data_IF_599290591053
#
_entry.id   IF_599290591053
#
_cell.length_a   1.000
_cell.length_b   1.000
_cell.length_c   1.000
_cell.angle_alpha   90.00
_cell.angle_beta   90.00
_cell.angle_gamma   90.00
#
_symmetry.space_group_name_H-M   'P 1'
#
loop_
_entity.id
_entity.type
_entity.pdbx_description
1 polymer ?
#
# COMPACT_ATOMS: atom_id res chain seq x y z
N UNK A 1 -16.17 19.81 19.52
CA UNK A 1 -16.22 20.82 19.26
C UNK A 1 -15.36 20.61 18.00
N UNK A 2 -15.25 21.33 16.62
CA UNK A 2 -14.77 21.26 15.60
C UNK A 2 -13.42 21.81 15.72
N UNK A 3 -12.03 21.76 15.72
CA UNK A 3 -10.85 22.31 16.19
C UNK A 3 -11.00 23.30 15.08
N UNK A 4 -11.00 24.52 15.61
CA UNK A 4 -10.96 26.54 15.10
C UNK A 4 -9.22 26.56 14.29
N UNK A 5 -7.72 25.86 14.71
CA UNK A 5 -6.90 25.70 14.37
C UNK A 5 -6.38 24.61 13.60
N UNK A 6 -5.54 24.47 12.76
CA UNK A 6 -5.21 23.41 11.90
C UNK A 6 -3.34 23.76 11.91
N UNK A 7 -2.86 22.15 11.92
CA UNK A 7 -1.17 22.53 11.83
C UNK A 7 -0.81 22.00 10.73
N UNK A 8 0.24 22.78 9.87
CA UNK A 8 0.59 22.56 8.68
C UNK A 8 2.23 22.08 8.71
N UNK A 9 2.63 21.25 8.18
CA UNK A 9 3.96 20.69 7.87
C UNK A 9 4.32 21.26 6.82
N UNK A 10 5.52 21.84 6.75
CA UNK A 10 6.14 21.94 5.45
C UNK A 10 7.74 21.08 5.18
N UNK A 11 7.35 20.47 3.85
CA UNK A 11 8.54 19.90 3.53
C UNK A 11 9.02 20.37 2.35
N UNK A 12 10.44 19.99 2.36
CA UNK A 12 10.97 19.88 0.93
C UNK A 12 11.11 18.99 0.29
N UNK A 13 10.95 18.10 -0.80
CA UNK A 13 11.74 17.24 -1.77
C UNK A 13 12.73 17.67 -1.94
N UNK A 14 13.78 16.82 -1.37
CA UNK A 14 15.24 16.80 -1.95
C UNK A 14 15.38 15.46 -2.68
N UNK A 15 15.83 15.72 -4.42
CA UNK A 15 16.52 15.08 -5.25
C UNK A 15 17.78 14.44 -4.83
N UNK A 16 18.29 13.32 -3.89
CA UNK A 16 19.46 12.71 -3.51
C UNK A 16 20.21 11.92 -4.32
N UNK A 17 19.40 11.80 -5.23
CA UNK A 17 19.95 10.60 -6.68
C UNK A 17 21.31 11.22 -6.80
N UNK A 18 21.70 9.91 -6.42
CA UNK A 18 23.74 10.05 -7.13
C UNK A 18 23.93 9.35 -8.39
N UNK A 19 22.80 8.70 -8.82
CA UNK A 19 22.61 7.84 -10.17
C UNK A 19 21.00 8.42 -10.67
N UNK A 20 20.74 9.13 -12.14
CA UNK A 20 19.80 9.29 -12.94
C UNK A 20 18.84 8.06 -13.02
N UNK A 21 19.80 6.41 -12.80
CA UNK A 21 18.40 5.36 -13.36
C UNK A 21 18.10 4.81 -11.82
N UNK A 22 18.60 5.40 -10.36
CA UNK A 22 17.94 5.05 -9.65
C UNK A 22 17.60 6.57 -8.61
N UNK A 23 16.43 7.12 -8.56
CA UNK A 23 15.89 8.20 -8.47
C UNK A 23 15.81 8.16 -6.57
N UNK A 24 15.66 8.71 -5.75
CA UNK A 24 16.17 8.85 -4.44
C UNK A 24 15.51 9.91 -3.72
N UNK A 25 14.36 9.95 -3.57
CA UNK A 25 13.60 11.01 -3.02
C UNK A 25 13.80 11.28 -1.62
N UNK A 26 14.04 12.42 -0.79
CA UNK A 26 13.55 12.41 0.59
C UNK A 26 12.67 13.41 1.34
N UNK A 27 12.11 13.82 1.74
CA UNK A 27 11.76 14.15 2.86
C UNK A 27 12.31 15.44 3.77
N UNK A 28 12.66 16.65 3.65
CA UNK A 28 12.88 17.65 4.95
C UNK A 28 12.29 18.22 5.29
N UNK A 29 11.62 18.46 6.83
CA UNK A 29 10.68 19.23 7.17
C UNK A 29 11.53 20.25 7.23
N UNK A 30 10.97 21.96 6.89
CA UNK A 30 11.36 22.95 6.54
C UNK A 30 10.34 23.95 7.10
N UNK A 31 9.57 23.34 7.54
CA UNK A 31 8.17 24.90 8.69
C UNK A 31 7.30 24.04 8.80
N UNK A 32 6.96 24.58 10.14
CA UNK A 32 5.59 24.63 10.63
C UNK A 32 4.67 26.07 10.33
N UNK A 33 3.69 25.70 10.06
CA UNK A 33 2.29 27.09 10.06
C UNK A 33 1.07 26.54 10.73
N UNK A 34 0.56 27.39 11.29
CA UNK A 34 -0.87 27.23 12.04
C UNK A 34 -2.01 28.34 11.53
N UNK A 35 -3.03 27.63 10.60
CA UNK A 35 -3.73 27.87 10.23
C UNK A 35 -5.49 27.72 11.31
N UNK A 36 -5.63 29.30 11.12
CA UNK A 36 -6.71 29.69 12.35
C UNK A 36 -8.25 29.32 11.05
N UNK A 37 -9.54 28.53 11.35
CA UNK A 37 -10.26 28.82 10.41
C UNK A 37 -11.50 29.78 10.12
N UNK A 38 -11.70 30.45 11.51
CA UNK A 38 -12.56 31.84 11.73
C UNK A 38 -11.71 32.60 11.11
N UNK A 39 -10.71 32.94 11.15
CA UNK A 39 -9.33 34.28 10.75
C UNK A 39 -9.78 34.38 9.44
N UNK A 40 -9.05 33.26 9.00
CA UNK A 40 -8.20 32.88 7.68
C UNK A 40 -6.90 33.05 7.63
N UNK A 41 -5.72 33.66 9.37
CA UNK A 41 -5.06 33.94 9.54
C UNK A 41 -4.20 32.39 9.42
N UNK A 42 -2.64 32.61 8.61
CA UNK A 42 -1.62 32.19 8.32
C UNK A 42 -0.57 32.61 9.38
N UNK A 43 -0.12 31.69 10.27
CA UNK A 43 0.72 31.96 11.39
C UNK A 43 2.28 31.21 10.64
N UNK A 44 3.56 31.67 10.84
CA UNK A 44 4.47 31.18 10.81
C UNK A 44 4.79 30.69 12.49
N UNK A 45 5.21 28.99 12.81
CA UNK A 45 5.53 28.77 14.10
C UNK A 45 6.96 28.08 13.93
N UNK A 46 7.40 28.43 12.86
CA UNK A 46 8.78 27.21 12.70
C UNK A 46 10.00 27.52 13.30
N UNK A 47 10.51 28.82 13.64
CA UNK A 47 11.61 29.20 14.16
C UNK A 47 10.81 29.03 15.81
N UNK A 48 9.84 29.87 16.77
CA UNK A 48 9.41 30.10 17.90
C UNK A 48 8.02 29.58 18.07
N UNK A 49 7.03 28.93 18.80
CA UNK A 49 5.59 28.97 18.85
C UNK A 49 5.10 29.79 19.49
N UNK A 50 6.01 30.97 20.54
CA UNK A 50 5.42 31.69 21.15
C UNK A 50 5.51 32.85 20.31
N UNK A 51 6.11 32.85 19.46
CA UNK A 51 6.49 34.07 19.31
C UNK A 51 6.29 34.00 17.65
N UNK A 52 5.11 34.62 17.33
CA UNK A 52 4.39 33.52 15.90
C UNK A 52 4.62 34.94 15.22
N UNK A 53 4.51 34.66 13.82
CA UNK A 53 4.49 35.60 12.48
C UNK A 53 3.91 35.12 12.14
N UNK A 54 2.75 36.31 11.63
CA UNK A 54 1.36 36.36 10.56
C UNK A 54 1.83 36.58 8.95
N UNK A 55 1.69 35.70 8.19
CA UNK A 55 2.26 35.22 7.18
C UNK A 55 1.27 35.99 5.49
N UNK A 56 1.43 36.80 4.88
CA UNK A 56 0.79 37.14 3.78
C UNK A 56 0.47 36.09 3.14
N UNK A 57 -0.29 35.47 2.13
CA UNK A 57 -0.91 34.65 1.26
C UNK A 57 -1.95 35.06 0.53
N UNK A 58 -2.08 34.52 -0.58
CA UNK A 58 -3.30 34.24 -1.67
C UNK A 58 -4.30 33.27 -0.83
N UNK A 59 -5.38 33.63 -0.54
CA UNK A 59 -6.47 32.78 -0.27
C UNK A 59 -7.20 31.89 -0.75
N UNK A 60 -7.01 32.14 -2.24
CA UNK A 60 -7.20 31.49 -3.17
C UNK A 60 -6.54 30.26 -3.13
N UNK A 61 -4.90 29.84 -2.62
CA UNK A 61 -4.23 29.06 -2.59
C UNK A 61 -5.09 28.09 -2.03
N UNK A 62 -5.56 27.95 -0.99
CA UNK A 62 -6.43 27.17 -0.22
C UNK A 62 -7.62 27.06 -0.77
N UNK A 63 -8.59 27.80 -1.58
CA UNK A 63 -9.96 27.48 -2.10
C UNK A 63 -9.98 26.10 -2.84
N UNK A 64 -10.28 25.33 -2.48
CA UNK A 64 -10.81 23.97 -3.02
C UNK A 64 -10.07 22.57 -2.05
N UNK A 65 -9.19 23.12 -0.77
CA UNK A 65 -8.66 22.23 -0.33
C UNK A 65 -9.15 22.33 1.15
N UNK A 66 -10.42 21.54 1.52
CA UNK A 66 -11.00 21.81 3.04
C UNK A 66 -9.60 21.47 3.97
N UNK A 67 -9.09 22.03 4.46
CA UNK A 67 -7.89 21.80 5.17
C UNK A 67 -7.84 20.92 7.16
N UNK A 68 -9.48 21.78 7.01
CA UNK A 68 -9.63 20.49 8.18
C UNK A 68 -10.01 19.37 8.08
N UNK A 69 -10.73 19.04 6.98
CA UNK A 69 -11.13 17.69 6.29
C UNK A 69 -9.50 16.56 6.21
N UNK A 70 -9.06 17.63 6.05
CA UNK A 70 -7.44 16.94 5.66
C UNK A 70 -6.64 16.74 7.43
N UNK A 71 -7.20 17.91 8.34
CA UNK A 71 -6.21 17.85 9.65
C UNK A 71 -7.24 16.95 10.66
N UNK A 72 -8.90 16.75 10.27
CA UNK A 72 -9.71 15.83 11.64
C UNK A 72 -9.08 14.62 11.93
N UNK A 73 -9.59 14.45 13.25
CA UNK A 73 -9.11 12.93 13.30
C UNK A 73 -9.33 11.60 12.88
N UNK A 74 -10.17 12.19 11.74
CA UNK A 74 -10.66 11.01 10.45
C UNK A 74 -9.60 10.96 9.53
N UNK A 75 -8.18 11.69 9.61
CA UNK A 75 -6.99 11.56 8.77
C UNK A 75 -5.86 12.06 9.03
N UNK A 76 -5.63 11.98 10.60
CA UNK A 76 -4.44 12.80 10.94
C UNK A 76 -3.55 11.55 11.00
N UNK A 77 -3.01 11.43 10.90
CA UNK A 77 -1.53 10.36 10.39
C UNK A 77 -1.19 10.88 11.68
N UNK A 78 -1.06 9.46 12.95
CA UNK A 78 -0.21 9.14 13.82
C UNK A 78 0.87 8.76 14.09
N UNK A 79 2.16 8.99 14.22
CA UNK A 79 3.43 8.04 14.20
C UNK A 79 3.13 6.59 14.66
N UNK A 80 4.14 5.68 14.15
CA UNK A 80 3.92 4.22 14.10
C UNK A 80 4.33 3.61 15.68
N UNK A 81 2.91 3.35 16.15
CA UNK A 81 2.83 3.06 17.50
C UNK A 81 1.86 2.05 17.98
N UNK A 82 2.45 0.87 17.79
CA UNK A 82 2.12 -0.55 18.77
C UNK A 82 0.05 -0.88 18.66
N UNK A 83 -0.35 -0.60 18.15
CA UNK A 83 -1.74 -1.37 18.29
C UNK A 83 -1.93 -2.23 16.90
N UNK A 84 -1.34 -3.72 17.47
CA UNK A 84 -1.35 -4.38 16.57
C UNK A 84 -2.78 -5.73 16.62
N UNK A 85 -3.69 -5.16 17.90
CA UNK A 85 -4.76 -5.48 17.90
C UNK A 85 -6.01 -5.49 17.71
N UNK A 86 -5.93 -4.29 16.77
CA UNK A 86 -7.54 -3.97 15.82
C UNK A 86 -7.12 -4.25 14.19
N UNK A 87 -6.40 -4.75 13.19
CA UNK A 87 -6.51 -5.04 12.41
C UNK A 87 -7.48 -5.88 11.56
N UNK A 88 -8.14 -5.83 10.54
CA UNK A 88 -9.16 -6.58 10.26
C UNK A 88 -7.88 -7.63 9.29
N UNK A 89 -8.35 -9.09 9.21
CA UNK A 89 -7.53 -10.48 8.56
C UNK A 89 -8.75 -10.86 7.43
N UNK A 90 -7.82 -11.14 6.67
CA UNK A 90 -7.36 -11.28 5.31
C UNK A 90 -6.77 -13.19 5.32
N UNK A 91 -7.47 -14.07 5.53
CA UNK A 91 -7.00 -15.45 5.60
C UNK A 91 -6.67 -16.49 4.20
N UNK A 92 -5.19 -16.49 3.82
CA UNK A 92 -5.18 -16.85 3.17
C UNK A 92 -6.52 -18.22 2.13
N UNK A 93 -6.57 -19.04 3.09
CA UNK A 93 -7.66 -20.36 2.73
C UNK A 93 -8.73 -19.75 2.07
N UNK A 94 -9.28 -18.63 2.34
CA UNK A 94 -10.40 -18.09 1.98
C UNK A 94 -10.35 -17.38 0.43
N UNK A 95 -9.31 -17.10 0.05
CA UNK A 95 -9.04 -16.83 -1.36
C UNK A 95 -8.94 -18.17 -2.21
N UNK A 96 -9.39 -17.29 -3.18
CA UNK A 96 -9.08 -18.41 -4.61
C UNK A 96 -8.82 -17.48 -5.81
N UNK A 97 -7.94 -17.44 -6.53
CA UNK A 97 -7.15 -16.99 -7.86
C UNK A 97 -8.22 -17.58 -8.64
N UNK A 98 -8.85 -16.52 -9.99
CA UNK A 98 -9.53 -16.75 -11.20
C UNK A 98 -10.47 -17.38 -10.60
N UNK A 99 -11.01 -17.86 -8.88
CA UNK A 99 -12.12 -18.71 -8.58
C UNK A 99 -11.73 -19.86 -8.51
N UNK A 100 -11.02 -20.63 -8.86
CA UNK A 100 -10.15 -21.83 -8.72
C UNK A 100 -9.00 -22.05 -7.79
N UNK A 101 -7.76 -21.39 -8.07
CA UNK A 101 -6.48 -22.20 -7.46
C UNK A 101 -6.39 -21.48 -5.74
N UNK A 102 -5.86 -21.84 -4.98
CA UNK A 102 -5.47 -21.62 -3.62
C UNK A 102 -4.16 -20.38 -3.45
N UNK A 103 -3.13 -20.08 -2.61
CA UNK A 103 -2.10 -19.32 -2.88
C UNK A 103 -1.38 -20.40 -3.40
N UNK A 104 -1.18 -21.94 -2.74
CA UNK A 104 -0.36 -22.88 -3.05
C UNK A 104 -0.88 -24.00 -3.81
N UNK A 105 -0.52 -24.21 -4.84
CA UNK A 105 -0.93 -25.59 -5.84
C UNK A 105 0.24 -26.15 -6.39
N UNK A 106 -0.17 -26.29 -7.84
CA UNK A 106 0.82 -27.54 -8.33
C UNK A 106 0.93 -26.59 -10.04
N UNK A 107 2.22 -26.73 -10.11
CA UNK A 107 2.41 -26.73 -11.84
C UNK A 107 1.58 -27.19 -12.60
N UNK A 108 1.13 -28.34 -12.48
CA UNK A 108 -0.14 -29.16 -13.28
C UNK A 108 -1.29 -27.75 -13.25
N UNK A 109 -1.95 -27.39 -12.18
CA UNK A 109 -2.70 -26.56 -11.95
C UNK A 109 -2.44 -25.13 -12.19
N UNK A 110 -1.21 -24.68 -12.22
CA UNK A 110 -0.58 -23.34 -13.23
C UNK A 110 -1.11 -23.58 -14.50
N UNK A 111 -0.50 -24.43 -14.82
CA UNK A 111 -0.92 -24.48 -16.56
C UNK A 111 -2.61 -24.72 -17.41
N UNK A 112 -3.03 -25.39 -16.48
CA UNK A 112 -4.45 -25.52 -16.63
C UNK A 112 -4.86 -24.34 -16.51
N UNK A 113 -5.02 -23.13 -15.09
CA UNK A 113 -5.65 -21.45 -15.28
C UNK A 113 -4.44 -20.86 -15.55
N UNK A 114 -3.57 -20.84 -16.14
CA UNK A 114 -2.86 -19.65 -16.32
C UNK A 114 -2.56 -19.91 -18.21
N UNK A 115 -2.10 -21.22 -18.00
CA UNK A 115 -1.34 -21.15 -19.57
C UNK A 115 0.43 -21.57 -19.14
N UNK A 116 1.00 -21.13 -20.13
CA UNK A 116 2.47 -21.22 -20.23
C UNK A 116 3.32 -19.94 -19.36
N UNK A 117 3.55 -19.82 -18.87
CA UNK A 117 4.22 -18.62 -18.27
C UNK A 117 4.95 -17.43 -19.12
N UNK A 118 4.70 -16.16 -18.84
CA UNK A 118 5.07 -15.57 -20.09
C UNK A 118 6.57 -15.16 -20.26
N UNK A 119 7.32 -15.23 -18.93
CA UNK A 119 8.82 -15.63 -18.68
C UNK A 119 8.98 -16.24 -17.38
N UNK A 120 10.02 -16.74 -17.27
CA UNK A 120 10.75 -17.20 -16.00
C UNK A 120 12.25 -16.75 -15.99
N UNK A 121 12.34 -16.87 -14.41
CA UNK A 121 13.46 -16.05 -13.93
C UNK A 121 14.29 -16.99 -12.37
N UNK A 122 15.38 -17.39 -12.42
CA UNK A 122 15.47 -18.30 -11.54
C UNK A 122 15.98 -17.26 -10.00
N UNK A 123 15.39 -18.32 -8.56
CA UNK A 123 15.52 -17.41 -7.74
C UNK A 123 16.91 -16.99 -7.32
N UNK A 124 17.93 -17.70 -7.68
CA UNK A 124 19.74 -17.55 -7.30
C UNK A 124 19.75 -16.08 -7.90
N UNK A 125 18.93 -15.55 -9.47
CA UNK A 125 19.61 -14.83 -10.43
C UNK A 125 18.97 -13.46 -9.66
N UNK A 126 17.75 -13.45 -9.16
CA UNK A 126 17.15 -12.22 -8.85
C UNK A 126 17.23 -12.00 -7.32
N UNK A 127 18.08 -13.10 -6.56
CA UNK A 127 18.22 -12.59 -5.31
C UNK A 127 17.36 -11.90 -4.29
N UNK A 128 16.46 -12.85 -3.79
CA UNK A 128 15.15 -12.52 -3.11
C UNK A 128 16.06 -12.62 -1.56
N UNK A 129 15.49 -11.56 -0.92
CA UNK A 129 15.68 -11.51 0.76
C UNK A 129 15.45 -12.18 1.41
N UNK A 130 13.71 -12.46 0.94
CA UNK A 130 12.94 -13.72 1.67
C UNK A 130 12.23 -14.50 0.02
N UNK A 131 12.18 -15.85 0.43
CA UNK A 131 11.59 -17.08 -0.07
C UNK A 131 10.41 -17.93 0.52
N UNK A 132 9.40 -18.04 -0.64
CA UNK A 132 8.00 -18.54 0.26
C UNK A 132 8.02 -19.80 0.93
N UNK A 133 9.02 -20.56 -0.08
CA UNK A 133 9.46 -21.73 0.11
C UNK A 133 10.26 -22.01 1.16
N UNK A 134 11.23 -20.74 1.53
CA UNK A 134 12.25 -21.08 2.18
C UNK A 134 13.64 -22.02 1.29
N UNK A 135 13.73 -22.23 0.50
CA UNK A 135 14.39 -23.24 -0.03
C UNK A 135 15.61 -22.41 -0.83
N UNK A 136 16.70 -23.22 -0.81
CA UNK A 136 17.97 -22.41 -1.67
C UNK A 136 18.66 -23.66 -2.66
N UNK A 137 16.92 -24.17 -3.20
CA UNK A 137 17.12 -25.17 -4.35
C UNK A 137 17.65 -24.13 -5.67
N UNK A 138 18.53 -24.92 -6.96
CA UNK A 138 19.09 -24.04 -7.69
C UNK A 138 18.57 -24.01 -8.91
N UNK A 139 17.59 -24.67 -9.08
CA UNK A 139 16.59 -24.76 -9.84
C UNK A 139 14.75 -24.04 -9.49
N UNK A 140 14.87 -23.43 -8.58
CA UNK A 140 13.62 -22.91 -8.03
C UNK A 140 13.84 -21.28 -8.68
N UNK A 141 12.65 -20.78 -9.05
CA UNK A 141 12.12 -19.71 -10.27
C UNK A 141 10.94 -18.87 -9.96
N UNK A 142 11.27 -17.94 -10.21
CA UNK A 142 9.92 -16.74 -10.78
C UNK A 142 9.26 -17.36 -11.72
N UNK A 143 8.08 -17.27 -11.67
CA UNK A 143 7.05 -17.37 -12.79
C UNK A 143 6.45 -16.43 -13.09
N UNK A 144 6.19 -15.78 -14.26
CA UNK A 144 5.07 -14.13 -14.32
C UNK A 144 4.57 -14.41 -15.45
N UNK A 145 3.28 -14.01 -14.98
CA UNK A 145 1.92 -13.98 -16.20
C UNK A 145 1.48 -13.43 -15.75
N UNK A 146 0.51 -12.37 -17.08
CA UNK A 146 -0.36 -11.68 -16.38
C UNK A 146 -0.13 -9.98 -15.51
N UNK A 147 1.40 -10.05 -15.81
CA UNK A 147 2.01 -8.83 -14.50
C UNK A 147 2.11 -9.56 -13.46
N UNK A 148 1.60 -10.82 -12.55
CA UNK A 148 1.42 -11.83 -12.11
C UNK A 148 2.52 -12.50 -11.85
N UNK A 149 3.34 -12.65 -10.32
CA UNK A 149 4.50 -13.04 -9.83
C UNK A 149 4.09 -14.62 -9.23
N UNK A 150 4.51 -15.29 -8.82
CA UNK A 150 4.18 -16.69 -8.77
C UNK A 150 6.01 -17.52 -8.22
N UNK A 151 6.49 -18.19 -7.49
CA UNK A 151 7.08 -18.73 -6.74
C UNK A 151 7.09 -19.88 -7.78
N UNK A 152 8.05 -21.03 -7.74
CA UNK A 152 8.17 -22.12 -7.71
C UNK A 152 8.96 -22.70 -7.24
N UNK A 153 8.53 -23.93 -6.36
CA UNK A 153 9.97 -25.11 -5.96
C UNK A 153 9.50 -26.44 -6.72
N UNK A 154 10.09 -27.03 -7.23
CA UNK A 154 9.72 -28.30 -7.65
C UNK A 154 8.69 -28.45 -8.08
N UNK A 155 7.70 -29.33 -7.65
CA UNK A 155 5.97 -29.37 -8.58
C UNK A 155 5.72 -28.05 -7.72
N UNK A 156 5.35 -27.60 -6.83
CA UNK A 156 4.95 -26.41 -6.18
C UNK A 156 4.59 -25.35 -6.30
N UNK A 157 3.77 -24.42 -6.26
CA UNK A 157 3.52 -23.42 -7.05
C UNK A 157 2.92 -22.36 -5.82
N UNK A 158 3.01 -20.95 -5.92
CA UNK A 158 2.87 -20.38 -5.19
C UNK A 158 2.88 -18.95 -5.22
N UNK A 159 1.09 -18.26 -4.97
CA UNK A 159 1.43 -17.00 -5.64
C UNK A 159 1.95 -15.92 -4.42
N UNK A 160 2.69 -14.96 -5.11
CA UNK A 160 3.63 -13.68 -4.69
C UNK A 160 3.01 -12.39 -4.53
N UNK A 161 3.02 -11.81 -5.81
CA UNK A 161 2.28 -10.83 -6.16
C UNK A 161 1.68 -11.17 -7.19
N UNK A 162 -0.15 -10.64 -7.09
CA UNK A 162 -0.80 -10.63 -7.75
C UNK A 162 -1.54 -9.13 -8.54
N UNK A 163 -1.73 -9.19 -9.72
CA UNK A 163 -2.06 -7.96 -10.38
C UNK A 163 -3.47 -8.29 -10.89
N UNK A 164 -4.32 -7.04 -10.62
CA UNK A 164 -5.97 -7.47 -10.95
C UNK A 164 -5.86 -6.32 -12.46
N UNK A 165 -5.26 -7.49 -13.52
CA UNK A 165 -5.37 -6.42 -14.83
C UNK A 165 -5.52 -8.10 -15.66
N UNK A 166 -6.04 -7.86 -16.83
CA UNK A 166 -5.92 -8.97 -17.86
C UNK A 166 -7.80 -9.98 -17.63
N UNK A 167 -8.45 -9.41 -16.72
CA UNK A 167 -9.38 -10.31 -16.17
C UNK A 167 -9.08 -11.47 -15.18
N UNK A 168 -7.44 -11.22 -14.27
CA UNK A 168 -7.80 -11.47 -12.87
C UNK A 168 -8.96 -10.80 -11.91
N UNK A 169 -9.20 -11.67 -11.51
CA UNK A 169 -9.95 -11.51 -10.05
C UNK A 169 -9.32 -12.44 -9.02
N UNK A 170 -9.83 -12.22 -7.51
CA UNK A 170 -9.98 -13.01 -6.39
C UNK A 170 -11.53 -13.38 -6.25
N UNK A 171 -11.26 -14.47 -5.63
CA UNK A 171 -13.04 -14.44 -4.85
C UNK A 171 -12.74 -14.91 -3.23
N UNK A 172 -12.92 -13.82 -2.50
CA UNK A 172 -12.58 -13.69 -0.59
C UNK A 172 -13.91 -14.29 -0.58
N UNK A 173 -14.03 -15.16 0.54
CA UNK A 173 -15.64 -15.54 0.93
C UNK A 173 -16.70 -15.41 -0.14
N UNK A 174 -16.30 -16.13 -1.40
CA UNK A 174 -17.32 -16.24 -1.98
C UNK A 174 -17.70 -14.33 -2.93
N UNK A 175 -17.11 -13.82 -2.36
CA UNK A 175 -17.34 -11.85 -3.35
C UNK A 175 -16.24 -11.62 -3.70
N UNK A 176 -16.19 -11.69 -5.23
CA UNK A 176 -15.56 -11.19 -6.08
C UNK A 176 -14.74 -9.81 -5.96
N UNK A 177 -13.56 -10.01 -5.97
CA UNK A 177 -12.75 -8.50 -6.16
C UNK A 177 -11.42 -8.39 -7.36
N UNK A 178 -11.86 -7.73 -8.02
CA UNK A 178 -11.21 -7.48 -9.30
C UNK A 178 -10.98 -6.06 -9.52
N UNK A 179 -10.26 -5.62 -10.93
CA UNK A 179 -10.02 -4.49 -11.13
C UNK A 179 -10.74 -3.17 -11.63
N UNK A 180 -12.46 -3.89 -11.08
CA UNK A 180 -13.78 -3.06 -10.71
C UNK A 180 -14.01 -2.45 -9.74
N UNK A 181 -13.00 -3.31 -8.50
CA UNK A 181 -13.48 -3.10 -7.17
C UNK A 181 -13.00 -1.53 -6.57
N UNK A 182 -13.76 -0.81 -5.90
CA UNK A 182 -13.22 0.00 -4.95
C UNK A 182 -12.65 0.01 -3.70
N UNK A 183 -12.30 1.56 -3.56
CA UNK A 183 -11.60 1.45 -1.82
C UNK A 183 -13.30 1.33 -1.09
N UNK A 184 -13.91 1.78 -1.31
CA UNK A 184 -15.89 1.19 -0.61
C UNK A 184 -16.04 0.12 -0.88
N UNK A 185 -16.07 -0.54 -1.69
CA UNK A 185 -15.99 -1.57 -1.28
C UNK A 185 -15.59 -2.50 -0.84
N UNK A 186 -14.02 -2.19 -0.60
CA UNK A 186 -13.17 -3.33 0.18
C UNK A 186 -13.33 -2.40 1.51
N UNK A 187 -13.66 -1.62 1.77
CA UNK A 187 -14.25 -1.09 3.49
C UNK A 187 -15.59 -1.60 3.67
N UNK A 188 -16.57 -2.56 3.02
CA UNK A 188 -17.43 -3.09 3.96
C UNK A 188 -16.83 -4.75 3.97
N UNK A 189 -15.45 -4.89 3.44
CA UNK A 189 -15.22 -6.58 3.91
C UNK A 189 -14.16 -6.22 4.94
N UNK A 190 -13.72 -5.27 5.04
CA UNK A 190 -12.62 -4.87 6.31
C UNK A 190 -12.67 -3.53 6.85
N UNK A 191 -13.64 -3.11 7.13
CA UNK A 191 -13.59 -1.29 7.60
C UNK A 191 -12.70 -1.06 8.68
N UNK A 192 -12.27 -1.85 9.55
CA UNK A 192 -11.08 -1.40 10.44
C UNK A 192 -9.60 -1.22 9.62
N UNK A 193 -9.92 -1.95 8.78
CA UNK A 193 -8.40 -1.96 7.98
C UNK A 193 -8.09 -0.94 6.94
N UNK A 194 -9.40 -0.44 6.55
CA UNK A 194 -9.58 0.98 5.54
C UNK A 194 -9.78 1.95 6.53
N UNK A 195 -10.39 1.65 7.32
CA UNK A 195 -10.22 3.01 8.44
C UNK A 195 -9.07 3.07 8.77
N UNK A 196 -8.47 2.36 9.24
CA UNK A 196 -6.90 2.04 9.92
C UNK A 196 -5.85 2.65 8.74
N UNK A 197 -5.73 4.35 8.43
CA UNK A 197 -4.62 4.81 8.26
C UNK A 197 -4.02 4.47 6.92
N UNK A 198 -4.73 4.36 5.70
CA UNK A 198 -4.35 4.22 4.47
C UNK A 198 -3.10 5.26 4.36
N UNK A 199 -1.87 4.41 4.14
CA UNK A 199 -0.12 4.78 3.29
C UNK A 199 -0.08 4.51 2.21
N UNK A 200 0.78 5.39 1.65
CA UNK A 200 1.43 4.92 0.21
C UNK A 200 2.38 3.95 0.59
N UNK A 201 2.56 3.28 -0.79
CA UNK A 201 3.73 2.33 -0.88
C UNK A 201 4.46 2.20 -2.34
N UNK A 202 5.40 1.25 -2.44
CA UNK A 202 6.40 1.41 -3.10
C UNK A 202 7.24 2.22 -3.76
N UNK A 203 6.52 3.44 -3.23
CA UNK A 203 7.33 4.80 -3.82
C UNK A 203 6.34 6.42 -3.80
N UNK A 204 5.45 6.32 -2.50
CA UNK A 204 4.47 7.32 -2.57
C UNK A 204 3.24 7.10 -3.53
N UNK A 205 3.20 6.67 -4.39
CA UNK A 205 2.01 6.94 -5.50
C UNK A 205 0.73 6.09 -5.09
N UNK A 206 0.87 4.99 -4.43
CA UNK A 206 -0.33 4.44 -4.59
C UNK A 206 -1.24 3.84 -3.61
N UNK A 207 -2.45 3.86 -2.91
CA UNK A 207 -2.79 3.83 -1.63
C UNK A 207 -2.73 2.44 -0.83
N UNK A 208 -2.53 1.98 0.13
CA UNK A 208 -2.48 1.00 0.89
C UNK A 208 -3.50 0.69 2.07
N UNK A 209 -4.05 -0.50 2.03
CA UNK A 209 -4.65 -1.17 2.92
C UNK A 209 -3.82 -2.37 3.36
N UNK A 210 -3.42 -2.58 4.44
CA UNK A 210 -2.50 -3.37 5.02
C UNK A 210 -3.81 -4.43 6.20
N UNK A 211 -4.01 -5.60 5.49
CA UNK A 211 -4.26 -6.55 6.22
C UNK A 211 -3.47 -7.80 6.85
N UNK A 212 -4.24 -8.19 8.37
CA UNK A 212 -3.39 -9.37 9.39
C UNK A 212 -3.67 -10.48 7.89
N UNK A 213 -2.59 -11.16 7.72
CA UNK A 213 -2.51 -12.54 7.46
C UNK A 213 -2.43 -13.29 8.41
N UNK A 214 -2.75 -14.66 8.48
CA UNK A 214 -2.55 -15.99 8.83
C UNK A 214 -1.05 -16.63 9.22
N UNK A 215 -0.06 -15.96 8.42
CA UNK A 215 1.65 -15.93 8.60
C UNK A 215 1.88 -14.74 9.71
N UNK A 216 3.01 -15.65 10.29
CA UNK A 216 2.83 -15.39 12.39
C UNK A 216 4.01 -14.23 11.89
N UNK A 217 4.15 -13.66 10.90
CA UNK A 217 5.22 -12.25 10.98
C UNK A 217 4.60 -11.42 9.66
N UNK A 218 3.86 -11.69 8.60
CA UNK A 218 3.47 -10.98 7.00
C UNK A 218 2.17 -10.39 7.79
N UNK A 219 2.28 -9.65 6.34
CA UNK A 219 0.75 -9.28 6.40
C UNK A 219 0.32 -9.20 4.65
N UNK A 220 -0.74 -9.45 4.19
CA UNK A 220 -1.57 -8.64 3.07
C UNK A 220 -1.75 -7.03 2.55
N UNK A 221 -1.42 -7.02 1.67
CA UNK A 221 -1.27 -5.69 1.03
C UNK A 221 -1.84 -5.43 -0.23
N UNK A 222 -3.27 -4.37 -0.01
CA UNK A 222 -4.35 -4.22 -0.84
C UNK A 222 -3.52 -3.02 -1.50
N UNK A 223 -3.01 -2.92 -2.89
CA UNK A 223 -2.93 -1.28 -3.48
C UNK A 223 -4.18 -0.82 -4.46
N UNK A 224 -3.85 0.58 -4.41
CA UNK A 224 -5.18 1.26 -5.17
C UNK A 224 -4.77 2.36 -5.80
N UNK A 225 -5.23 2.35 -7.30
CA UNK A 225 -4.80 3.17 -8.13
C UNK A 225 -6.40 3.90 -8.74
N UNK A 226 -6.71 5.42 -8.23
CA UNK A 226 -7.47 5.68 -9.18
C UNK A 226 -8.73 5.44 -7.77
N UNK A 227 -8.63 4.61 -7.02
CA UNK A 227 -10.08 4.36 -5.79
C UNK A 227 -10.50 2.91 -6.38
N UNK A 228 -9.73 2.29 -7.14
CA UNK A 228 -9.16 1.25 -7.55
C UNK A 228 -8.54 -0.22 -7.40
N UNK A 229 -9.06 -1.38 -6.39
CA UNK A 229 -7.77 -2.14 -6.73
C UNK A 229 -7.08 -2.37 -7.65
N UNK A 230 -5.85 -2.79 -7.56
CA UNK A 230 -5.34 -2.60 -8.67
C UNK A 230 -3.68 -3.31 -8.81
N UNK A 231 -3.34 -4.23 -7.34
CA UNK A 231 -2.26 -5.13 -6.96
C UNK A 231 -2.39 -5.47 -5.28
N UNK A 232 -1.93 -6.98 -5.32
CA UNK A 232 -1.70 -7.49 -4.16
C UNK A 232 -0.69 -8.06 -3.84
N UNK A 233 -0.17 -8.10 -2.33
CA UNK A 233 1.34 -8.28 -2.37
C UNK A 233 1.14 -9.20 -1.45
N UNK A 234 1.57 -10.47 -0.50
CA UNK A 234 2.10 -10.76 0.27
C UNK A 234 3.30 -10.20 0.98
N UNK A 235 3.21 -9.57 1.79
CA UNK A 235 4.48 -8.87 1.99
C UNK A 235 5.19 -9.92 3.61
N UNK A 236 6.20 -10.41 3.00
CA UNK A 236 6.86 -11.06 4.56
C UNK A 236 8.53 -10.15 4.70
N UNK A 237 8.39 -10.42 6.37
CA UNK A 237 9.85 -9.61 6.79
C UNK A 237 10.97 -10.41 6.11
N UNK A 238 12.27 -9.26 5.95
CA UNK A 238 13.41 -9.78 5.94
C UNK A 238 14.42 -9.26 6.77
#
# INVERSE_FOLDING_TARGET
>A
MTPDKATIKLYVIQDVSENAAERRLTEQAIGWLEFYRTSGRLMDITNDPDRREELRYDKNTLKGHDIFILCSPVVAAAKPGTDYESRDVMLEKDIRFNGKLKRFFTLAEFEQVYGQPDSVRLLKDEAPCVTIFGTEAPDDKYLYKNGSRFESSKDSVAMDEYWFLNGNFITYKGIKIDEGTTMDDIQQLFPAAVRGRLGLDKEGELWVVKLKSDVTYGHIKLFFKNDRVYFMHWWLPC
#
